data_IF_940295670241
#
_entry.id   IF_940295670241
#
_cell.length_a   1.000
_cell.length_b   1.000
_cell.length_c   1.000
_cell.angle_alpha   90.00
_cell.angle_beta   90.00
_cell.angle_gamma   90.00
#
_symmetry.space_group_name_H-M   'P 1'
#
loop_
_entity.id
_entity.type
_entity.pdbx_description
1 polymer ?
#
# COMPACT_ATOMS: atom_id res chain seq x y z
N UNK A 1 -5.51 -11.18 26.40
CA UNK A 1 -5.62 -10.32 25.23
C UNK A 1 -4.51 -9.36 25.13
N UNK A 2 -3.16 -9.44 24.79
CA UNK A 2 -2.08 -8.55 24.78
C UNK A 2 -2.75 -7.54 24.71
N UNK A 3 -2.65 -6.13 25.29
CA UNK A 3 -3.13 -5.03 24.94
C UNK A 3 -2.17 -4.62 23.30
N UNK A 4 -2.87 -3.82 22.40
CA UNK A 4 -2.72 -3.80 21.42
C UNK A 4 -1.99 -2.54 21.14
N UNK A 5 -0.26 -2.62 21.03
CA UNK A 5 0.32 -1.29 21.19
C UNK A 5 -0.20 -0.37 20.29
N UNK A 6 0.03 0.74 20.58
CA UNK A 6 -0.76 2.14 19.77
C UNK A 6 0.66 1.84 17.86
N UNK A 7 -0.41 1.86 17.25
CA UNK A 7 0.59 1.88 15.93
C UNK A 7 0.38 3.63 15.43
N UNK A 8 1.11 3.79 15.33
CA UNK A 8 1.31 5.23 14.79
C UNK A 8 1.35 5.51 13.38
N UNK A 9 0.84 6.47 12.54
CA UNK A 9 0.67 6.85 10.93
C UNK A 9 2.26 6.52 10.56
N UNK A 10 2.91 6.39 11.00
CA UNK A 10 4.57 6.67 10.46
C UNK A 10 4.99 5.41 10.15
N UNK A 11 4.93 4.50 11.63
CA UNK A 11 4.73 3.09 11.26
C UNK A 11 4.12 2.33 10.46
N UNK A 12 3.13 2.81 10.52
CA UNK A 12 1.63 2.01 10.27
C UNK A 12 2.12 1.70 8.57
N UNK A 13 2.31 2.93 7.54
CA UNK A 13 2.22 3.20 6.58
C UNK A 13 3.53 3.33 6.05
N UNK A 14 4.41 3.79 6.90
CA UNK A 14 5.46 4.18 5.58
C UNK A 14 6.74 3.32 6.23
N UNK A 15 6.25 2.60 7.03
CA UNK A 15 7.55 1.05 7.33
C UNK A 15 6.49 -0.45 7.13
N UNK A 16 5.10 0.02 7.62
CA UNK A 16 4.88 -1.63 7.27
C UNK A 16 3.79 -1.75 6.02
N UNK A 17 2.77 -0.89 5.66
CA UNK A 17 1.52 -0.80 4.69
C UNK A 17 2.78 -0.77 3.00
N UNK A 18 2.68 0.53 2.77
CA UNK A 18 3.47 1.56 2.23
C UNK A 18 4.49 0.29 1.18
N UNK A 19 5.87 0.03 2.28
CA UNK A 19 7.04 -0.70 1.21
C UNK A 19 6.49 -1.83 0.78
N UNK A 20 6.09 -2.77 2.31
CA UNK A 20 5.59 -4.14 1.55
C UNK A 20 4.31 -4.56 1.27
N UNK A 21 2.86 -3.82 1.11
CA UNK A 21 1.64 -3.96 0.09
C UNK A 21 2.06 -2.85 -0.85
N UNK A 22 2.10 -1.83 -1.50
CA UNK A 22 1.78 -1.08 -2.38
C UNK A 22 3.01 -0.93 -3.60
N UNK A 23 4.83 -0.56 -2.44
CA UNK A 23 5.35 -0.26 -3.72
C UNK A 23 6.03 -1.48 -4.07
N UNK A 24 5.30 -2.98 -3.43
CA UNK A 24 5.43 -4.45 -4.38
C UNK A 24 4.24 -4.34 -5.32
N UNK A 25 3.10 -3.93 -5.54
CA UNK A 25 2.11 -3.73 -6.29
C UNK A 25 2.85 -3.05 -7.35
N UNK A 26 2.93 -1.78 -7.00
CA UNK A 26 3.78 -0.87 -7.90
C UNK A 26 4.97 -1.16 -8.94
N UNK A 27 6.19 -1.86 -7.92
CA UNK A 27 6.81 -2.85 -9.18
C UNK A 27 6.49 -3.73 -9.64
N UNK A 28 5.32 -4.52 -9.79
CA UNK A 28 4.73 -5.40 -10.54
C UNK A 28 4.12 -4.75 -11.67
N UNK A 29 3.56 -3.49 -11.57
CA UNK A 29 2.73 -3.14 -12.39
C UNK A 29 3.92 -2.60 -13.46
N UNK A 30 5.17 -1.99 -13.02
CA UNK A 30 6.05 -1.63 -13.77
C UNK A 30 6.79 -2.50 -14.33
N UNK A 31 7.07 -3.66 -13.99
CA UNK A 31 7.99 -4.82 -14.44
C UNK A 31 6.92 -5.75 -15.22
N UNK A 32 6.07 -5.74 -15.47
CA UNK A 32 4.82 -7.13 -15.71
C UNK A 32 4.80 -8.03 -15.18
N UNK A 33 3.19 -8.70 -14.92
CA UNK A 33 3.00 -10.31 -14.55
C UNK A 33 3.82 -11.32 -14.73
N UNK A 34 4.31 -10.83 -15.99
CA UNK A 34 5.05 -11.87 -16.42
C UNK A 34 6.30 -12.59 -16.21
N UNK A 35 6.96 -11.41 -15.15
CA UNK A 35 8.12 -11.47 -15.10
C UNK A 35 8.38 -11.75 -13.04
N UNK A 36 7.31 -12.09 -12.74
CA UNK A 36 7.22 -12.78 -11.65
C UNK A 36 6.90 -13.83 -11.47
N UNK A 37 7.99 -14.66 -10.96
CA UNK A 37 8.33 -16.25 -10.89
C UNK A 37 7.68 -16.61 -9.42
N UNK A 38 7.38 -15.77 -8.55
CA UNK A 38 6.40 -16.27 -7.19
C UNK A 38 5.37 -15.64 -7.38
N UNK A 39 4.73 -16.44 -6.31
CA UNK A 39 3.13 -15.00 -5.64
C UNK A 39 4.14 -14.17 -5.55
N UNK A 40 3.27 -12.76 -5.74
CA UNK A 40 3.61 -11.55 -5.30
C UNK A 40 2.89 -11.13 -3.98
N UNK A 41 1.94 -12.00 -3.63
CA UNK A 41 1.34 -11.38 -2.00
C UNK A 41 0.89 -12.83 -1.65
N UNK A 42 1.66 -14.00 -1.09
CA UNK A 42 1.37 -15.09 -0.16
C UNK A 42 0.93 -14.52 0.94
N UNK A 43 0.08 -15.14 1.47
CA UNK A 43 -0.47 -15.03 2.96
C UNK A 43 -0.17 -15.18 3.74
N UNK A 44 1.05 -15.72 3.73
CA UNK A 44 1.92 -15.35 5.38
C UNK A 44 2.46 -13.71 5.19
N UNK A 45 3.04 -13.56 3.81
CA UNK A 45 3.54 -11.69 3.71
C UNK A 45 2.12 -10.84 3.79
N UNK A 46 1.15 -11.05 3.70
CA UNK A 46 -0.02 -9.88 3.00
C UNK A 46 -0.83 -9.75 4.30
N UNK A 47 -1.07 -11.27 5.02
CA UNK A 47 -2.00 -10.93 6.18
C UNK A 47 -1.58 -9.95 7.20
N UNK A 48 -0.26 -9.97 7.91
CA UNK A 48 -0.11 -8.71 8.88
C UNK A 48 -0.60 -7.44 8.12
N UNK A 49 -0.17 -7.44 6.95
CA UNK A 49 -0.66 -6.13 6.50
C UNK A 49 -1.81 -5.36 6.86
N UNK A 50 -2.88 -6.38 6.28
CA UNK A 50 -4.32 -6.27 6.76
C UNK A 50 -4.51 -6.16 8.21
N UNK A 51 -4.09 -7.03 9.06
CA UNK A 51 -3.98 -6.59 10.29
C UNK A 51 -3.43 -5.49 10.79
N UNK A 52 -2.24 -4.97 10.49
CA UNK A 52 -1.80 -3.53 10.48
C UNK A 52 -3.25 -2.56 9.86
N UNK A 53 -3.53 -2.36 8.98
CA UNK A 53 -4.61 -1.49 8.60
C UNK A 53 -5.59 -1.33 8.91
N UNK A 54 -6.23 -2.69 9.87
CA UNK A 54 -7.50 -2.86 10.84
C UNK A 54 -7.01 -2.32 12.15
N UNK A 55 -5.67 -2.62 12.66
CA UNK A 55 -5.98 -2.11 14.20
C UNK A 55 -5.59 -0.62 13.90
N UNK A 56 -5.41 0.38 13.03
CA UNK A 56 -4.81 1.61 13.04
C UNK A 56 -6.58 1.90 12.64
N UNK A 57 -6.80 1.26 11.62
CA UNK A 57 -8.69 1.64 12.00
C UNK A 57 -9.31 1.73 12.80
N UNK A 58 -9.14 0.81 13.72
CA UNK A 58 -9.76 0.55 14.98
C UNK A 58 -9.37 1.04 16.13
N UNK A 59 -8.18 1.68 16.38
CA UNK A 59 -7.71 2.14 17.31
C UNK A 59 -8.62 3.30 17.71
N UNK A 60 -8.41 3.57 19.15
CA UNK A 60 -9.33 4.78 19.28
C UNK A 60 -9.06 6.31 19.65
N UNK A 61 -9.59 6.74 19.14
CA UNK A 61 -9.13 8.17 19.30
C UNK A 61 -8.43 8.91 20.42
N UNK A 62 -7.53 9.76 19.75
CA UNK A 62 -7.15 10.31 18.41
C UNK A 62 -6.49 9.25 17.57
N UNK A 63 -6.39 8.38 17.12
CA UNK A 63 -5.26 7.79 16.77
C UNK A 63 -5.57 6.56 15.52
N UNK A 64 -7.46 6.91 15.20
CA UNK A 64 -8.18 6.05 14.36
C UNK A 64 -6.95 6.78 12.59
N UNK A 65 -6.15 5.93 12.01
CA UNK A 65 -6.05 6.62 11.20
C UNK A 65 -6.80 6.08 9.64
N UNK A 66 -7.73 5.91 9.77
CA UNK A 66 -8.82 5.43 8.30
C UNK A 66 -8.75 6.42 7.37
N UNK A 67 -9.18 7.64 7.70
CA UNK A 67 -8.91 9.02 6.38
C UNK A 67 -7.79 8.91 5.97
N UNK A 68 -6.73 8.86 6.66
CA UNK A 68 -5.34 9.37 6.33
C UNK A 68 -4.81 8.01 5.78
N UNK A 69 -4.83 6.88 5.82
CA UNK A 69 -4.34 5.79 5.37
C UNK A 69 -5.23 5.77 3.83
N UNK A 70 -6.41 6.24 3.84
CA UNK A 70 -7.44 6.06 2.62
C UNK A 70 -6.67 7.42 1.44
N UNK A 71 -6.40 8.44 2.46
CA UNK A 71 -5.88 9.95 1.64
C UNK A 71 -4.28 9.28 0.78
N UNK A 72 -3.64 9.01 1.54
CA UNK A 72 -2.13 8.09 1.35
C UNK A 72 -1.99 7.35 0.30
N UNK A 73 -3.16 6.23 0.54
CA UNK A 73 -3.52 5.17 -0.81
C UNK A 73 -4.04 5.69 -1.86
N UNK A 74 -4.81 6.81 -2.13
CA UNK A 74 -5.34 7.46 -3.11
C UNK A 74 -3.92 8.67 -3.97
N UNK A 75 -3.60 9.03 -2.86
CA UNK A 75 -2.52 9.95 -3.55
C UNK A 75 -1.17 8.85 -4.43
N UNK A 76 -0.37 8.15 -3.86
CA UNK A 76 0.32 7.26 -4.23
C UNK A 76 -0.32 6.74 -5.43
N UNK A 77 -1.19 6.14 -5.88
CA UNK A 77 -1.90 5.48 -7.13
C UNK A 77 -2.18 6.60 -7.89
N UNK A 78 -2.57 7.70 -8.12
CA UNK A 78 -2.69 9.29 -8.25
C UNK A 78 -1.17 10.11 -9.23
N UNK A 79 -0.32 9.80 -8.05
CA UNK A 79 1.17 9.76 -8.78
C UNK A 79 1.25 8.91 -9.33
N UNK A 80 1.19 7.72 -9.18
CA UNK A 80 2.22 6.51 -10.09
C UNK A 80 1.42 6.89 -11.78
N UNK A 81 -0.20 6.55 -11.73
CA UNK A 81 -0.79 6.97 -12.83
C UNK A 81 -0.27 8.05 -13.66
N UNK A 82 -0.35 9.31 -13.19
CA UNK A 82 0.42 10.51 -13.68
C UNK A 82 1.81 10.51 -14.06
N UNK A 83 2.46 9.84 -13.26
CA UNK A 83 3.98 10.04 -13.66
C UNK A 83 4.02 8.65 -14.75
N UNK A 84 3.93 7.27 -14.55
CA UNK A 84 4.04 6.17 -14.91
C UNK A 84 2.93 6.01 -16.21
N UNK A 85 1.71 5.93 -15.97
CA UNK A 85 0.60 5.09 -16.74
C UNK A 85 0.65 6.24 -18.17
N UNK A 86 0.09 7.67 -17.14
CA UNK A 86 -0.58 8.74 -18.96
C UNK A 86 0.56 9.22 -19.96
N UNK A 87 2.11 9.14 -19.18
CA UNK A 87 2.72 9.46 -20.49
C UNK A 87 3.31 8.45 -21.43
N UNK A 88 3.17 7.12 -20.82
CA UNK A 88 3.04 5.55 -21.50
C UNK A 88 1.75 5.74 -22.71
N UNK A 89 0.75 6.38 -22.10
CA UNK A 89 -0.52 5.93 -23.12
C UNK A 89 -0.62 6.92 -24.27
N UNK A 90 -0.26 8.31 -23.93
CA UNK A 90 0.28 9.46 -24.76
C UNK A 90 0.92 8.69 -25.79
N UNK A 91 2.08 8.43 -25.33
CA UNK A 91 3.46 7.75 -26.54
C UNK A 91 2.85 6.87 -27.34
N UNK A 92 2.13 6.14 -27.14
CA UNK A 92 1.67 4.66 -27.65
C UNK A 92 0.86 4.98 -28.29
N UNK A 93 -0.20 6.65 -28.06
CA UNK A 93 -1.11 7.02 -29.08
C UNK A 93 -0.92 7.66 -30.38
N UNK A 94 0.52 7.60 -30.72
CA UNK A 94 1.07 8.33 -32.14
C UNK A 94 1.92 7.16 -32.41
#
# INVERSE_FOLDING_TARGET
MSGKNLISLEEGWDQEIKPKAIDVLLGILDKGFDQIQVSPFPPNAFMPIYTTCYNMCTQRSPYNFSEQLYDRHGQTFDTYLEQKVLPTLESSSR
#
